data_IF_475237238719
#
_entry.id   IF_475237238719
#
_cell.length_a   1.000
_cell.length_b   1.000
_cell.length_c   1.000
_cell.angle_alpha   90.00
_cell.angle_beta   90.00
_cell.angle_gamma   90.00
#
_symmetry.space_group_name_H-M   'P 1'
#
loop_
_entity.id
_entity.type
_entity.pdbx_description
1 polymer ?
#
# COMPACT_ATOMS: atom_id res chain seq x y z
N UNK A 1 -14.18 2.16 -24.67
CA UNK A 1 -12.95 3.43 -23.92
C UNK A 1 -12.50 2.80 -22.88
N UNK A 2 -11.00 2.75 -22.86
CA UNK A 2 -9.99 2.64 -21.67
C UNK A 2 -10.23 2.65 -20.42
N UNK A 3 -10.85 2.24 -18.88
CA UNK A 3 -10.39 2.93 -17.71
C UNK A 3 -9.22 2.18 -17.45
N UNK A 4 -9.01 2.28 -16.19
CA UNK A 4 -8.18 1.93 -15.20
C UNK A 4 -8.23 2.65 -13.71
N UNK A 5 -7.47 1.07 -13.09
CA UNK A 5 -7.97 0.94 -11.70
C UNK A 5 -6.53 1.08 -10.79
N UNK A 6 -6.11 1.90 -9.59
CA UNK A 6 -5.06 2.62 -9.20
C UNK A 6 -5.38 1.48 -8.02
N UNK A 7 -4.15 0.80 -7.61
CA UNK A 7 -4.17 -0.04 -6.25
C UNK A 7 -3.00 0.79 -5.64
N UNK A 8 -3.75 0.66 -4.54
CA UNK A 8 -2.98 0.25 -3.32
C UNK A 8 -1.89 -0.74 -3.05
N UNK A 9 -1.14 -0.71 -2.66
CA UNK A 9 -0.46 -2.53 -2.51
C UNK A 9 0.00 -3.34 -1.19
N UNK A 10 -0.01 -2.86 -0.30
CA UNK A 10 0.43 -3.32 1.35
C UNK A 10 -1.57 -3.41 1.93
N UNK A 11 -1.52 -4.28 2.27
CA UNK A 11 -3.16 -4.45 2.39
C UNK A 11 -4.51 -4.78 1.18
N UNK A 12 -4.00 -4.33 0.29
CA UNK A 12 -4.40 -4.66 -1.04
C UNK A 12 -4.54 -5.78 -1.94
N UNK A 13 -3.15 -6.20 -2.40
CA UNK A 13 -2.13 -6.50 -3.59
C UNK A 13 -2.09 -7.87 -2.35
N UNK A 14 -1.08 -7.65 -1.52
CA UNK A 14 -0.18 -8.27 -0.57
C UNK A 14 -0.87 -8.30 1.23
N UNK A 15 -1.08 -9.21 1.72
CA UNK A 15 -1.03 -9.01 3.36
C UNK A 15 0.28 -9.61 3.70
N UNK A 16 0.59 -8.34 4.03
CA UNK A 16 2.17 -8.76 4.71
C UNK A 16 2.14 -7.50 6.26
N UNK A 17 1.44 -6.86 6.80
CA UNK A 17 1.99 -6.06 7.57
C UNK A 17 1.62 -6.97 8.82
N UNK A 18 1.47 -8.31 9.04
CA UNK A 18 2.13 -8.29 10.57
C UNK A 18 3.97 -9.07 9.99
N UNK A 19 4.14 -9.35 8.71
CA UNK A 19 5.56 -9.01 8.29
C UNK A 19 6.67 -7.81 8.52
N UNK A 20 5.87 -6.87 8.20
CA UNK A 20 6.10 -5.51 8.75
C UNK A 20 6.67 -5.16 9.99
N UNK A 21 5.66 -5.46 10.81
CA UNK A 21 5.56 -5.65 12.49
C UNK A 21 6.78 -6.58 12.74
N UNK A 22 6.92 -7.39 12.41
CA UNK A 22 8.03 -8.49 12.82
C UNK A 22 9.19 -7.82 12.52
N UNK A 23 9.63 -7.31 11.37
CA UNK A 23 10.88 -6.66 10.39
C UNK A 23 11.32 -5.80 11.78
N UNK A 24 10.17 -4.69 11.75
CA UNK A 24 10.47 -3.42 12.76
C UNK A 24 10.65 -3.83 14.60
N UNK A 25 10.51 -4.99 14.67
CA UNK A 25 10.33 -5.53 16.19
C UNK A 25 11.66 -5.97 15.76
N UNK A 26 11.66 -6.49 15.34
CA UNK A 26 13.36 -7.47 15.43
C UNK A 26 14.57 -6.05 15.48
N UNK A 27 13.89 -5.18 13.85
CA UNK A 27 15.08 -4.27 14.06
C UNK A 27 15.47 -3.28 15.16
N UNK A 28 14.33 -3.34 16.17
CA UNK A 28 14.38 -2.13 17.11
C UNK A 28 15.22 -2.73 17.45
N UNK A 29 15.42 -4.25 18.39
CA UNK A 29 15.67 -5.03 19.20
C UNK A 29 17.06 -4.71 18.70
N UNK A 30 17.73 -4.61 18.06
CA UNK A 30 19.34 -4.48 17.92
C UNK A 30 19.99 -3.29 18.29
N UNK A 31 18.78 -2.16 18.62
CA UNK A 31 19.14 -1.03 18.63
C UNK A 31 18.77 -0.82 20.64
N UNK A 32 18.36 -2.20 20.60
CA UNK A 32 17.98 -2.04 22.23
C UNK A 32 16.69 -1.59 22.50
N UNK A 33 16.00 -1.62 21.40
CA UNK A 33 14.42 -0.74 21.84
C UNK A 33 13.70 -2.21 21.82
N UNK A 34 12.87 -2.49 22.91
CA UNK A 34 12.25 -3.59 22.99
C UNK A 34 10.22 -2.79 22.51
N UNK A 35 10.02 -3.18 20.99
CA UNK A 35 8.46 -3.47 20.88
C UNK A 35 7.73 -4.45 21.08
N UNK A 36 6.71 -4.39 21.46
CA UNK A 36 5.29 -5.20 21.53
C UNK A 36 4.63 -5.22 20.17
N UNK A 37 3.74 -6.21 19.61
CA UNK A 37 2.83 -5.99 18.58
C UNK A 37 1.53 -5.32 18.82
N UNK A 38 1.05 -5.49 20.40
CA UNK A 38 0.00 -4.65 20.64
C UNK A 38 0.35 -2.89 20.47
N UNK A 39 1.61 -2.43 21.10
CA UNK A 39 2.31 -1.54 21.00
C UNK A 39 2.30 -0.60 19.40
N UNK A 40 2.66 -1.58 18.85
CA UNK A 40 3.01 -1.34 17.19
C UNK A 40 1.69 -1.37 16.51
N UNK A 41 0.78 -2.28 16.44
CA UNK A 41 -0.89 -1.88 15.99
C UNK A 41 -1.51 -0.29 16.59
N UNK A 42 -0.99 -0.28 17.65
CA UNK A 42 -1.86 0.69 18.71
C UNK A 42 -1.20 2.28 17.81
N UNK A 43 0.35 2.33 18.19
CA UNK A 43 1.44 3.58 17.78
C UNK A 43 1.90 3.28 16.50
N UNK A 44 1.75 2.29 15.44
CA UNK A 44 3.33 2.58 14.21
C UNK A 44 2.24 2.40 13.24
N UNK A 45 1.04 1.65 13.62
CA UNK A 45 0.36 1.88 11.94
C UNK A 45 0.13 2.63 11.26
N UNK A 46 0.39 2.61 10.03
CA UNK A 46 0.56 3.72 9.05
C UNK A 46 1.53 4.79 9.52
N UNK A 47 2.57 4.44 9.89
CA UNK A 47 3.96 5.56 9.49
C UNK A 47 4.36 4.26 8.83
N UNK A 48 5.18 5.19 8.07
CA UNK A 48 6.83 4.87 6.91
C UNK A 48 7.52 4.16 7.94
N UNK A 49 8.42 3.32 7.18
CA UNK A 49 9.71 2.67 8.16
C UNK A 49 10.56 4.17 8.15
N UNK A 50 10.47 5.02 7.76
CA UNK A 50 11.53 6.39 8.14
C UNK A 50 10.80 6.61 9.75
N UNK A 51 9.98 6.90 9.22
CA UNK A 51 8.51 7.76 10.42
C UNK A 51 8.98 6.91 12.02
N UNK A 52 8.64 5.65 11.90
CA UNK A 52 8.79 4.52 12.65
C UNK A 52 10.00 4.53 13.55
N UNK A 53 11.40 4.99 13.01
CA UNK A 53 12.46 4.36 13.23
C UNK A 53 12.84 5.57 14.11
N UNK A 54 12.57 7.59 13.11
CA UNK A 54 12.68 7.99 13.82
C UNK A 54 11.55 8.76 15.51
N UNK A 55 10.05 8.17 15.58
CA UNK A 55 9.71 8.42 16.42
C UNK A 55 10.16 7.39 18.03
N UNK A 56 10.68 6.39 17.40
CA UNK A 56 11.03 5.44 18.20
C UNK A 56 12.88 5.89 19.05
N UNK A 57 13.97 6.70 18.21
CA UNK A 57 14.84 7.11 18.32
C UNK A 57 14.84 8.58 19.17
N UNK A 58 14.03 9.15 18.79
CA UNK A 58 13.45 10.51 19.58
C UNK A 58 12.94 10.02 21.19
N UNK A 59 12.38 8.78 21.18
CA UNK A 59 11.78 8.15 22.44
C UNK A 59 12.72 7.26 23.48
N UNK A 60 13.74 7.24 22.82
CA UNK A 60 15.01 6.51 23.39
C UNK A 60 16.17 7.81 23.70
N UNK A 61 15.51 8.85 23.61
CA UNK A 61 16.81 10.46 23.62
C UNK A 61 17.68 10.00 22.63
N UNK A 62 17.95 9.46 21.80
CA UNK A 62 18.69 9.79 20.46
C UNK A 62 18.66 11.07 19.74
N UNK A 63 19.85 11.46 19.07
CA UNK A 63 19.91 12.55 19.03
C UNK A 63 19.56 12.38 17.70
N UNK A 64 19.00 13.29 16.92
CA UNK A 64 18.44 12.64 14.99
C UNK A 64 19.94 12.73 14.50
N UNK A 65 20.33 11.54 13.35
CA UNK A 65 21.30 11.03 12.68
C UNK A 65 20.86 10.29 11.50
N UNK A 66 20.83 10.70 10.32
CA UNK A 66 20.40 10.42 9.41
C UNK A 66 21.09 9.44 8.86
N UNK A 67 22.41 9.19 9.09
CA UNK A 67 23.12 8.16 8.43
C UNK A 67 22.55 6.94 9.28
N UNK A 68 21.93 7.07 10.58
CA UNK A 68 21.49 5.89 11.12
C UNK A 68 19.95 5.49 11.00
N UNK A 69 19.52 6.84 10.67
CA UNK A 69 17.59 6.43 10.09
C UNK A 69 18.06 5.49 8.83
N UNK A 70 19.02 5.68 7.99
CA UNK A 70 18.87 4.95 6.49
C UNK A 70 19.03 3.82 6.95
N UNK A 71 20.43 3.04 7.91
CA UNK A 71 20.71 2.00 8.23
C UNK A 71 19.77 1.33 8.99
N UNK A 72 18.87 1.57 9.71
CA UNK A 72 17.82 0.90 9.98
C UNK A 72 16.90 0.63 9.27
N UNK A 73 16.12 1.46 8.39
CA UNK A 73 15.55 1.35 7.35
C UNK A 73 15.91 0.59 6.23
N UNK A 74 17.37 0.59 5.90
CA UNK A 74 18.10 -1.03 5.16
C UNK A 74 17.94 -2.03 5.70
N UNK A 75 18.25 -2.32 7.45
CA UNK A 75 18.13 -3.44 8.29
C UNK A 75 16.68 -4.23 8.02
N UNK A 76 15.63 -3.62 8.16
CA UNK A 76 14.53 -3.64 8.50
C UNK A 76 13.80 -4.16 7.09
N UNK A 77 14.31 -3.66 5.85
CA UNK A 77 13.71 -3.71 4.62
C UNK A 77 14.34 -5.06 4.20
N UNK A 78 15.95 -5.10 4.82
CA UNK A 78 16.22 -6.77 4.46
C UNK A 78 15.69 -8.39 4.94
N UNK A 79 15.34 -7.84 6.18
CA UNK A 79 14.66 -8.43 6.68
C UNK A 79 13.13 -8.98 6.44
N UNK A 80 12.57 -7.80 6.15
CA UNK A 80 11.20 -7.84 5.14
C UNK A 80 11.36 -8.82 4.09
N UNK A 81 12.25 -8.42 3.15
CA UNK A 81 12.69 -9.11 2.29
C UNK A 81 12.77 -11.09 2.66
N UNK A 82 13.44 -11.26 3.37
CA UNK A 82 13.39 -12.88 3.86
C UNK A 82 12.23 -13.04 4.19
N UNK A 83 11.55 -12.18 5.26
CA UNK A 83 10.20 -12.63 5.45
C UNK A 83 9.42 -13.25 4.15
N UNK A 84 8.76 -11.89 3.21
CA UNK A 84 7.84 -12.06 2.14
C UNK A 84 8.45 -13.38 1.54
N UNK A 85 9.57 -13.80 0.63
CA UNK A 85 10.26 -14.74 0.33
C UNK A 85 9.59 -16.18 1.04
N UNK A 86 9.76 -16.46 2.02
CA UNK A 86 9.06 -17.37 2.82
C UNK A 86 7.69 -17.55 2.85
N UNK A 87 7.13 -16.33 3.60
CA UNK A 87 5.51 -16.36 4.05
C UNK A 87 5.00 -15.40 3.13
N UNK A 88 4.82 -15.57 2.17
CA UNK A 88 3.97 -14.11 1.55
C UNK A 88 2.43 -14.78 1.29
N UNK A 89 1.65 -13.52 1.70
CA UNK A 89 0.38 -13.62 1.50
C UNK A 89 -0.39 -12.80 0.83
N UNK A 90 -0.81 -13.20 -0.42
CA UNK A 90 -1.40 -11.88 -1.20
C UNK A 90 -3.05 -11.77 -0.44
N UNK A 91 -3.82 -10.58 -0.28
CA UNK A 91 -4.87 -10.52 -0.43
C UNK A 91 -6.03 -11.73 -0.90
N UNK A 92 -7.01 -12.03 -0.11
CA UNK A 92 -7.53 -13.39 -1.01
C UNK A 92 -8.59 -12.75 -1.97
N UNK A 93 -8.38 -13.39 -3.22
CA UNK A 93 -9.06 -13.28 -4.53
C UNK A 93 -8.23 -12.08 -5.11
N UNK A 94 -7.04 -11.50 -4.60
CA UNK A 94 -6.62 -10.07 -5.49
C UNK A 94 -5.67 -10.96 -6.77
N UNK A 95 -5.16 -12.06 -6.55
CA UNK A 95 -4.27 -12.10 -7.61
C UNK A 95 -5.25 -12.56 -9.32
N UNK A 96 -6.33 -13.07 -8.74
CA UNK A 96 -7.43 -13.48 -10.08
C UNK A 96 -8.18 -12.21 -10.31
N UNK A 97 -8.34 -11.26 -9.22
CA UNK A 97 -9.06 -9.71 -9.41
C UNK A 97 -8.51 -9.09 -11.01
N UNK A 98 -7.03 -9.02 -10.59
CA UNK A 98 -5.98 -8.02 -11.15
C UNK A 98 -6.12 -9.06 -12.24
N UNK A 99 -6.03 -10.28 -12.70
CA UNK A 99 -5.88 -10.88 -14.06
C UNK A 99 -7.17 -10.74 -14.40
N UNK A 100 -8.30 -10.92 -14.28
CA UNK A 100 -9.48 -10.59 -15.03
C UNK A 100 -9.20 -9.04 -15.29
N UNK A 101 -9.20 -7.66 -14.54
CA UNK A 101 -9.24 -6.34 -14.99
C UNK A 101 -8.24 -6.75 -15.90
N UNK A 102 -7.16 -7.36 -16.36
CA UNK A 102 -6.64 -7.37 -17.10
C UNK A 102 -6.68 -7.59 -18.55
N UNK A 103 -7.83 -8.57 -18.01
CA UNK A 103 -8.21 -9.75 -19.72
C UNK A 103 -8.95 -8.82 -20.06
N UNK A 104 -10.01 -7.83 -19.39
CA UNK A 104 -11.27 -7.22 -19.68
C UNK A 104 -10.80 -6.09 -19.98
N UNK A 105 -9.45 -5.75 -20.59
CA UNK A 105 -9.01 -4.79 -20.99
C UNK A 105 -8.58 -3.33 -20.19
N UNK A 106 -8.62 -3.24 -18.89
CA UNK A 106 -8.51 -1.98 -17.87
C UNK A 106 -6.77 -1.90 -17.78
N UNK A 107 -6.72 -0.52 -17.58
CA UNK A 107 -5.41 -0.50 -18.02
C UNK A 107 -4.91 0.02 -15.85
N UNK A 108 -4.06 -1.09 -15.71
CA UNK A 108 -3.96 -1.28 -13.78
C UNK A 108 -2.36 -0.39 -13.92
N UNK A 109 -2.08 0.29 -12.43
CA UNK A 109 -1.27 0.65 -11.77
C UNK A 109 -1.03 0.66 -9.97
N UNK A 110 0.44 0.35 -9.65
CA UNK A 110 -0.11 0.84 -8.54
C UNK A 110 0.69 1.85 -7.72
N UNK A 111 -0.16 2.75 -7.03
CA UNK A 111 0.43 3.59 -6.07
C UNK A 111 0.60 3.21 -4.75
N UNK A 112 1.83 2.95 -4.04
CA UNK A 112 1.63 2.87 -2.54
C UNK A 112 2.61 3.83 -1.80
N UNK A 113 3.04 3.70 -0.66
CA UNK A 113 4.21 4.32 0.25
C UNK A 113 5.10 3.51 0.49
N UNK A 114 4.87 2.29 -0.16
CA UNK A 114 6.07 1.00 -0.06
C UNK A 114 7.26 0.94 -0.86
N UNK A 115 8.10 0.72 -0.63
CA UNK A 115 9.35 0.61 -1.91
C UNK A 115 9.03 0.21 -2.55
N UNK A 116 9.83 0.70 -3.98
CA UNK A 116 9.72 0.20 -5.22
C UNK A 116 10.13 -1.41 -5.80
N UNK A 117 11.63 -1.10 -4.55
CA UNK A 117 11.84 -2.76 -4.58
C UNK A 117 11.17 -3.91 -3.64
N UNK A 118 10.00 -3.60 -2.65
CA UNK A 118 9.18 -4.44 -2.26
C UNK A 118 8.00 -4.84 -3.03
N UNK A 119 7.94 -3.78 -3.97
CA UNK A 119 6.50 -3.77 -4.52
C UNK A 119 6.91 -4.99 -6.03
N UNK A 120 7.93 -4.51 -6.51
CA UNK A 120 8.55 -5.00 -7.49
C UNK A 120 8.91 -6.99 -7.26
N UNK A 121 9.02 -7.07 -5.83
CA UNK A 121 9.97 -8.26 -5.31
C UNK A 121 8.07 -9.40 -4.97
N UNK A 122 7.40 -8.15 -4.28
CA UNK A 122 6.12 -9.28 -4.46
C UNK A 122 5.35 -9.68 -5.65
N UNK A 123 5.08 -8.15 -6.47
CA UNK A 123 4.43 -8.81 -7.93
C UNK A 123 5.34 -9.82 -8.99
N UNK A 124 6.87 -9.47 -8.87
CA UNK A 124 7.34 -10.25 -9.01
C UNK A 124 7.24 -12.50 -8.87
N UNK A 125 7.06 -12.31 -7.53
CA UNK A 125 7.06 -13.29 -6.90
C UNK A 125 5.36 -14.74 -7.22
N UNK A 126 4.65 -12.99 -7.20
CA UNK A 126 3.28 -13.49 -7.32
C UNK A 126 2.59 -13.51 -8.70
N UNK A 127 3.81 -13.39 -9.40
CA UNK A 127 3.94 -13.15 -11.42
C UNK A 127 2.40 -12.57 -12.13
N UNK A 128 2.24 -11.02 -10.79
CA UNK A 128 1.37 -10.50 -11.09
C UNK A 128 2.29 -9.02 -12.20
N UNK A 129 3.55 -8.95 -12.05
CA UNK A 129 4.18 -7.47 -12.45
C UNK A 129 4.03 -7.52 -14.08
N UNK A 130 3.38 -7.88 -15.33
CA UNK A 130 2.90 -7.76 -16.24
C UNK A 130 1.48 -7.43 -16.06
N UNK A 131 0.95 -7.67 -15.54
CA UNK A 131 -0.38 -6.74 -15.25
C UNK A 131 -0.36 -5.50 -15.56
N UNK A 132 0.61 -4.67 -14.68
CA UNK A 132 0.76 -3.07 -14.22
C UNK A 132 1.68 -2.45 -15.20
N UNK A 133 0.59 -1.23 -16.00
CA UNK A 133 1.40 -0.65 -16.99
C UNK A 133 2.73 0.35 -16.13
N UNK A 134 2.81 0.58 -14.86
CA UNK A 134 3.27 0.93 -13.98
C UNK A 134 3.30 1.23 -12.56
N UNK A 135 4.39 1.59 -11.54
CA UNK A 135 4.11 1.88 -10.14
C UNK A 135 4.73 3.62 -9.96
N UNK A 136 3.89 3.70 -8.77
CA UNK A 136 4.31 5.03 -8.24
C UNK A 136 4.48 4.56 -6.86
N UNK A 137 5.57 4.60 -6.88
CA UNK A 137 6.14 4.29 -4.80
C UNK A 137 6.77 5.04 -4.31
N UNK A 138 7.24 5.35 -3.01
CA UNK A 138 7.20 5.96 -2.15
C UNK A 138 8.44 6.65 -3.00
N UNK A 139 9.33 6.73 -3.69
CA UNK A 139 10.34 7.34 -3.90
C UNK A 139 10.15 8.58 -5.20
N UNK A 140 8.67 8.19 -5.78
CA UNK A 140 8.75 8.76 -6.95
C UNK A 140 7.58 10.14 -6.68
N UNK A 141 7.10 10.42 -5.19
CA UNK A 141 6.65 11.13 -4.46
C UNK A 141 7.35 11.98 -3.61
N UNK A 142 7.26 13.42 -3.27
CA UNK A 142 7.54 14.36 -2.17
C UNK A 142 6.49 14.53 -0.92
N UNK A 143 5.50 13.70 -1.10
CA UNK A 143 4.81 14.02 0.09
C UNK A 143 3.76 12.16 -0.21
N UNK A 144 3.86 11.85 0.77
CA UNK A 144 2.48 10.46 1.06
C UNK A 144 1.35 10.73 1.28
N UNK A 145 0.64 9.66 1.57
CA UNK A 145 -0.82 10.03 1.57
C UNK A 145 -0.81 10.79 2.93
N UNK A 146 -2.51 11.29 3.01
CA UNK A 146 -3.14 11.58 2.31
C UNK A 146 -3.14 12.95 1.54
N UNK A 147 -1.81 13.00 0.96
CA UNK A 147 -1.61 13.86 -0.18
C UNK A 147 -2.57 13.28 -1.53
N UNK A 148 -2.83 13.54 -2.31
CA UNK A 148 -3.19 13.32 -3.70
C UNK A 148 -1.97 13.14 -4.50
N UNK A 149 -0.99 13.16 -4.56
CA UNK A 149 -0.21 13.02 -5.30
C UNK A 149 0.32 12.23 -6.05
N UNK A 150 0.38 10.92 -5.06
CA UNK A 150 0.36 9.81 -5.78
C UNK A 150 -0.50 9.24 -6.74
N UNK A 151 -1.86 9.63 -6.45
CA UNK A 151 -3.16 9.05 -7.14
C UNK A 151 -2.73 9.89 -8.70
N UNK A 152 -2.59 11.39 -8.59
CA UNK A 152 -2.62 11.76 -9.40
C UNK A 152 -1.13 11.12 -10.64
N UNK A 153 0.19 10.98 -9.79
CA UNK A 153 0.63 10.35 -10.69
C UNK A 153 0.45 9.08 -12.05
N UNK A 154 -0.20 8.44 -11.03
CA UNK A 154 -0.72 6.70 -11.03
C UNK A 154 -1.85 7.41 -12.15
N UNK A 155 -2.50 8.28 -12.61
CA UNK A 155 -3.47 8.78 -13.30
C UNK A 155 -2.98 8.92 -14.38
N UNK A 156 -2.35 9.86 -14.53
CA UNK A 156 -1.28 10.30 -15.53
C UNK A 156 -0.35 9.50 -16.29
N UNK A 157 -0.34 8.34 -15.34
CA UNK A 157 0.86 7.37 -15.66
C UNK A 157 0.47 6.60 -16.91
N UNK A 158 -1.23 6.54 -16.56
CA UNK A 158 -2.28 5.65 -17.21
C UNK A 158 -2.53 6.24 -18.23
N UNK A 159 -2.51 7.51 -18.70
CA UNK A 159 -3.12 8.88 -19.63
C UNK A 159 -4.79 8.74 -19.59
N UNK A 160 -5.29 8.64 -18.44
CA UNK A 160 -6.22 8.63 -18.47
C UNK A 160 -7.05 10.13 -17.35
N UNK A 161 -8.69 10.13 -17.60
CA UNK A 161 -8.97 11.51 -17.18
C UNK A 161 -9.91 11.04 -15.62
N UNK A 162 -9.92 11.72 -14.70
CA UNK A 162 -10.37 11.04 -13.06
C UNK A 162 -11.91 10.29 -13.53
N UNK A 163 -12.23 10.58 -14.25
CA UNK A 163 -14.06 9.69 -14.14
C UNK A 163 -13.48 8.13 -14.90
N UNK A 164 -12.42 8.14 -15.41
CA UNK A 164 -12.02 6.91 -16.18
C UNK A 164 -11.32 6.03 -14.80
N UNK A 165 -11.02 6.31 -13.94
CA UNK A 165 -10.43 5.67 -12.77
C UNK A 165 -11.21 5.50 -11.30
N UNK A 166 -10.56 4.41 -10.79
CA UNK A 166 -10.80 3.58 -9.25
C UNK A 166 -10.00 3.47 -9.08
N UNK A 167 -9.59 4.10 -7.31
CA UNK A 167 -8.73 3.56 -6.86
C UNK A 167 -9.39 1.94 -5.57
N UNK A 168 -8.79 1.53 -5.25
CA UNK A 168 -8.79 0.19 -4.47
C UNK A 168 -7.54 0.59 -3.42
N UNK A 169 -8.29 0.80 -1.95
CA UNK A 169 -7.46 1.00 -0.85
C UNK A 169 -7.20 0.06 -0.08
N UNK A 170 -7.11 0.30 0.88
CA UNK A 170 -7.52 -0.10 2.76
C UNK A 170 -7.28 0.58 4.05
N UNK A 171 -6.28 2.13 3.38
CA UNK A 171 -6.80 3.26 4.37
C UNK A 171 -6.95 4.08 4.16
N UNK A 172 -7.18 4.69 5.66
CA UNK A 172 -8.32 5.73 5.60
C UNK A 172 -7.20 7.39 4.84
N UNK A 173 -6.20 7.11 5.26
CA UNK A 173 -5.35 8.23 4.51
C UNK A 173 -5.14 7.94 3.17
N UNK A 174 -5.80 7.00 2.32
CA UNK A 174 -5.28 6.54 1.15
C UNK A 174 -6.46 7.06 0.16
N UNK A 175 -7.62 6.38 1.31
CA UNK A 175 -8.68 7.05 0.88
C UNK A 175 -9.25 8.91 0.79
N UNK A 176 -8.72 9.46 1.45
CA UNK A 176 -8.60 10.84 1.82
C UNK A 176 -7.44 11.16 0.49
N UNK A 177 -6.68 10.70 0.22
CA UNK A 177 -5.59 10.91 -0.81
C UNK A 177 -6.67 10.90 -2.16
N UNK A 178 -7.32 9.84 -2.43
CA UNK A 178 -7.98 9.69 -3.46
C UNK A 178 -8.98 10.57 -3.97
N UNK A 179 -10.02 10.94 -2.60
CA UNK A 179 -10.88 11.84 -2.98
C UNK A 179 -10.14 13.33 -3.01
N UNK A 180 -8.90 13.86 -2.50
CA UNK A 180 -8.31 15.15 -3.13
C UNK A 180 -7.75 14.71 -4.03
N UNK A 181 -7.70 13.79 -5.37
CA UNK A 181 -7.38 13.77 -6.24
C UNK A 181 -8.66 13.10 -7.29
N UNK A 182 -9.70 13.70 -6.76
CA UNK A 182 -10.81 13.37 -7.51
C UNK A 182 -11.33 12.26 -8.19
N UNK A 183 -10.94 11.41 -6.84
CA UNK A 183 -11.37 9.82 -8.10
C UNK A 183 -11.89 8.85 -6.99
N UNK A 184 -12.85 8.26 -7.85
CA UNK A 184 -13.54 7.00 -6.90
C UNK A 184 -12.84 6.08 -6.21
N UNK A 185 -13.44 5.69 -4.99
CA UNK A 185 -12.37 5.25 -4.10
C UNK A 185 -13.32 3.58 -3.52
N UNK A 186 -12.83 2.23 -3.77
CA UNK A 186 -13.54 0.94 -3.48
C UNK A 186 -12.21 0.72 -1.90
N UNK A 187 -12.98 0.74 -0.82
CA UNK A 187 -12.33 0.51 0.47
C UNK A 187 -12.19 -1.01 0.34
N UNK A 188 -10.87 -1.77 1.05
CA UNK A 188 -11.01 -3.01 1.53
C UNK A 188 -10.91 -2.95 2.70
N UNK A 189 -11.75 -3.51 3.56
CA UNK A 189 -11.63 -4.07 5.17
C UNK A 189 -10.70 -4.73 5.78
N UNK A 190 -9.39 -4.72 5.55
CA UNK A 190 -8.31 -5.57 5.27
C UNK A 190 -7.36 -4.57 6.61
N UNK A 191 -7.20 -3.39 6.91
CA UNK A 191 -6.64 -2.84 7.73
C UNK A 191 -7.47 -1.82 8.36
N UNK A 192 -8.82 -1.50 8.40
CA UNK A 192 -10.01 -0.95 8.97
C UNK A 192 -10.81 -1.55 8.70
N UNK A 193 -12.30 -1.80 9.69
CA UNK A 193 -13.70 -2.41 10.24
C UNK A 193 -14.25 -1.96 9.01
N UNK A 194 -15.28 -2.28 8.26
CA UNK A 194 -16.42 -1.59 7.20
C UNK A 194 -16.96 -0.20 7.24
N UNK A 195 -17.45 -0.08 9.17
CA UNK A 195 -17.81 1.05 9.45
C UNK A 195 -17.32 2.13 9.64
N UNK A 196 -15.56 1.77 9.61
CA UNK A 196 -14.91 3.44 9.64
C UNK A 196 -14.56 3.73 7.93
N UNK A 197 -15.11 2.82 7.00
CA UNK A 197 -14.97 3.10 5.34
C UNK A 197 -16.06 3.93 5.21
N UNK A 198 -16.83 4.89 5.79
CA UNK A 198 -17.96 5.75 5.65
C UNK A 198 -17.65 6.58 4.52
N UNK A 199 -16.95 7.30 3.88
CA UNK A 199 -16.57 7.78 2.66
C UNK A 199 -16.16 7.07 1.75
N UNK A 200 -16.29 6.19 1.80
CA UNK A 200 -15.74 5.16 0.26
C UNK A 200 -17.34 4.79 -1.00
N UNK A 201 -16.62 5.03 -2.11
CA UNK A 201 -17.53 4.89 -2.78
C UNK A 201 -18.37 3.43 -2.69
N UNK A 202 -17.21 2.65 -2.05
CA UNK A 202 -17.26 1.20 -1.87
C UNK A 202 -16.64 0.38 -1.12
N UNK A 203 -17.31 -0.76 -0.37
CA UNK A 203 -16.44 -1.29 0.47
C UNK A 203 -16.73 -2.63 0.71
N UNK A 204 -15.37 -3.31 0.56
CA UNK A 204 -15.57 -4.80 0.50
C UNK A 204 -14.46 -5.50 1.01
N UNK A 205 -14.57 -6.43 1.87
CA UNK A 205 -13.65 -7.59 2.60
C UNK A 205 -12.66 -7.77 2.52
N UNK A 206 -13.09 -8.49 0.99
CA UNK A 206 -11.75 -8.80 -0.13
C UNK A 206 -12.43 -8.72 -1.23
N UNK A 207 -11.10 -9.51 -2.21
CA UNK A 207 -11.65 -9.76 -4.01
C UNK A 207 -12.59 -10.92 -4.18
N UNK A 208 -12.99 -11.79 -3.24
CA UNK A 208 -13.43 -12.95 -3.26
C UNK A 208 -15.11 -12.87 -3.35
N UNK A 209 -15.41 -12.97 -4.95
CA UNK A 209 -16.48 -13.06 -5.34
C UNK A 209 -17.03 -11.73 -6.35
N UNK A 210 -15.71 -11.02 -6.15
CA UNK A 210 -15.95 -9.31 -7.34
C UNK A 210 -15.26 -9.34 -8.18
N UNK A 211 -15.58 -8.63 -9.08
CA UNK A 211 -15.40 -8.47 -10.58
C UNK A 211 -14.76 -7.09 -10.67
N UNK A 212 -14.13 -6.73 -11.46
CA UNK A 212 -13.91 -5.19 -11.71
C UNK A 212 -14.99 -4.46 -12.35
N UNK A 213 -16.15 -5.14 -13.11
CA UNK A 213 -17.16 -4.38 -13.06
C UNK A 213 -18.04 -3.62 -12.10
N UNK A 214 -17.93 -4.67 -11.03
CA UNK A 214 -18.28 -4.21 -9.50
C UNK A 214 -18.28 -2.75 -8.95
N UNK A 215 -17.00 -2.49 -9.51
CA UNK A 215 -16.24 -0.75 -8.65
C UNK A 215 -17.05 0.11 -8.95
N UNK A 216 -17.04 1.11 -8.53
CA UNK A 216 -17.80 2.07 -8.71
C UNK A 216 -17.25 3.39 -9.74
N UNK A 217 -17.83 2.99 -11.04
CA UNK A 217 -17.09 3.59 -12.04
C UNK A 217 -18.21 4.74 -12.34
N UNK A 218 -17.75 5.62 -12.87
CA UNK A 218 -19.17 6.81 -12.98
C UNK A 218 -19.63 6.39 -14.39
N UNK A 219 -20.89 6.70 -14.37
CA UNK A 219 -21.71 6.59 -15.00
C UNK A 219 -21.84 7.53 -16.10
N UNK A 220 -21.19 7.09 -17.64
CA UNK A 220 -21.26 7.78 -18.56
C UNK A 220 -22.61 8.46 -18.97
#
# INVERSE_FOLDING_TARGET
MTSGILFDFNGVIVDDESQHCDALIATLAEYGFSLDRETYYREYLGFDDRECFRFTFERMGLPEDEAKLREAVARKHSAYERSIKETMRLVPGAAEFVENAALDGFQLAIVSGALRSEIELVLGLAGLRPHFAGIVAAEDVAACKPDPMGYNRGREMLDLVARRCVVIEDSLPGLSAARAAGLRCAMLATSHPEKACTDADLVWRDFVGHDPTDLPWAHV
#
